data_IF_649028058683
#
_entry.id   IF_649028058683
#
_cell.length_a   1.000
_cell.length_b   1.000
_cell.length_c   1.000
_cell.angle_alpha   90.00
_cell.angle_beta   90.00
_cell.angle_gamma   90.00
#
_symmetry.space_group_name_H-M   'P 1'
#
loop_
_entity.id
_entity.type
_entity.pdbx_description
1 polymer ?
#
# COMPACT_ATOMS: atom_id res chain seq x y z
N UNK A 1 -26.83 20.70 -19.60
CA UNK A 1 -25.88 19.31 -20.23
C UNK A 1 -24.60 19.05 -20.12
N UNK A 2 -24.43 19.54 -18.52
CA UNK A 2 -23.94 18.47 -17.67
C UNK A 2 -24.32 16.75 -17.52
N UNK A 3 -25.24 16.28 -17.42
CA UNK A 3 -25.69 14.64 -17.58
C UNK A 3 -24.76 14.36 -19.27
N UNK A 4 -24.97 14.94 -19.96
CA UNK A 4 -23.48 14.03 -21.51
C UNK A 4 -22.76 14.04 -21.37
N UNK A 5 -21.70 15.45 -20.15
CA UNK A 5 -20.30 15.36 -19.53
C UNK A 5 -19.99 14.55 -18.82
N UNK A 6 -20.83 14.24 -17.75
CA UNK A 6 -20.93 12.81 -16.82
C UNK A 6 -20.75 11.38 -17.62
N UNK A 7 -21.08 11.04 -18.18
CA UNK A 7 -21.21 10.24 -19.21
C UNK A 7 -20.28 10.04 -20.12
N UNK A 8 -19.83 10.82 -20.72
CA UNK A 8 -18.56 11.02 -21.93
C UNK A 8 -17.84 10.83 -21.07
N UNK A 9 -17.40 11.84 -19.86
CA UNK A 9 -15.92 11.39 -19.27
C UNK A 9 -16.47 10.39 -18.64
N UNK A 10 -17.09 9.43 -17.89
CA UNK A 10 -16.93 8.71 -17.63
C UNK A 10 -16.73 7.57 -18.46
N UNK A 11 -17.51 7.31 -19.92
CA UNK A 11 -16.81 6.68 -20.99
C UNK A 11 -15.49 6.88 -21.64
N UNK A 12 -15.27 8.26 -21.42
CA UNK A 12 -13.61 8.59 -21.57
C UNK A 12 -12.50 7.85 -20.80
N UNK A 13 -13.33 8.16 -19.50
CA UNK A 13 -11.95 7.22 -18.40
C UNK A 13 -11.95 5.36 -18.60
N UNK A 14 -13.31 5.10 -19.17
CA UNK A 14 -13.08 3.79 -19.47
C UNK A 14 -12.42 3.29 -20.70
N UNK A 15 -12.44 3.92 -21.53
CA UNK A 15 -11.90 3.81 -23.10
C UNK A 15 -10.28 4.15 -23.06
N UNK A 16 -10.06 5.19 -22.18
CA UNK A 16 -8.52 5.27 -21.61
C UNK A 16 -8.13 4.34 -20.80
N UNK A 17 -8.68 3.40 -19.90
CA UNK A 17 -8.23 2.26 -19.37
C UNK A 17 -7.99 1.01 -20.35
N UNK A 18 -8.62 1.32 -21.70
CA UNK A 18 -8.64 -0.06 -22.43
C UNK A 18 -6.87 -0.19 -23.64
N UNK A 19 -6.38 1.35 -23.56
CA UNK A 19 -5.03 1.72 -24.06
C UNK A 19 -3.72 1.20 -23.70
N UNK A 20 -3.33 -0.21 -23.55
CA UNK A 20 -2.16 -0.54 -22.79
C UNK A 20 -1.28 -0.50 -24.68
N UNK A 21 -0.02 -0.12 -24.43
CA UNK A 21 0.75 -0.27 -25.55
C UNK A 21 1.07 -1.71 -25.31
N UNK A 22 0.89 -2.48 -26.69
CA UNK A 22 1.48 -3.37 -27.36
C UNK A 22 3.28 -3.35 -26.84
N UNK A 23 3.92 -4.05 -26.01
CA UNK A 23 5.30 -4.14 -26.38
C UNK A 23 5.66 -5.33 -27.12
N UNK A 24 6.45 -5.27 -28.23
CA UNK A 24 6.87 -6.39 -29.58
C UNK A 24 8.14 -6.75 -28.95
N UNK A 25 7.71 -8.79 -28.17
CA UNK A 25 9.34 -9.12 -28.40
C UNK A 25 9.59 -9.53 -29.51
N UNK A 26 10.62 -9.41 -29.96
CA UNK A 26 11.61 -10.41 -30.54
C UNK A 26 12.51 -11.36 -30.40
N UNK A 27 11.97 -12.38 -30.66
CA UNK A 27 13.13 -13.91 -30.14
C UNK A 27 14.21 -13.99 -31.34
N UNK A 28 15.85 -13.81 -30.77
CA UNK A 28 17.29 -14.20 -31.10
C UNK A 28 17.32 -15.65 -30.50
N UNK A 29 18.21 -16.26 -31.41
CA UNK A 29 17.65 -17.63 -31.68
C UNK A 29 19.51 -18.02 -31.65
N UNK A 30 19.71 -19.20 -31.24
CA UNK A 30 20.80 -20.25 -31.99
C UNK A 30 21.83 -20.18 -30.87
N UNK A 31 22.50 -20.93 -30.15
CA UNK A 31 23.45 -21.91 -30.21
C UNK A 31 24.61 -21.18 -31.43
N UNK A 32 25.87 -22.04 -31.16
CA UNK A 32 26.74 -22.83 -31.63
C UNK A 32 28.00 -23.16 -30.77
N UNK A 33 28.31 -24.35 -30.56
CA UNK A 33 29.51 -25.18 -30.45
C UNK A 33 30.75 -25.36 -30.90
N UNK A 34 32.13 -25.44 -29.91
CA UNK A 34 33.27 -26.13 -30.47
C UNK A 34 34.56 -25.72 -30.40
N UNK A 35 35.48 -26.63 -29.86
CA UNK A 35 36.74 -27.13 -30.02
C UNK A 35 38.18 -26.93 -28.80
N UNK A 36 38.61 -28.46 -28.32
CA UNK A 36 40.13 -28.66 -27.77
C UNK A 36 41.33 -27.63 -28.48
N UNK A 37 42.01 -27.16 -27.60
CA UNK A 37 42.93 -27.87 -28.05
C UNK A 37 44.06 -28.10 -26.93
N UNK A 38 45.29 -29.50 -26.87
CA UNK A 38 46.28 -29.76 -25.36
C UNK A 38 47.21 -28.69 -25.85
N UNK A 39 48.01 -28.40 -25.09
CA UNK A 39 49.94 -28.36 -25.75
C UNK A 39 50.53 -28.31 -24.32
N UNK A 40 51.16 -29.33 -23.60
CA UNK A 40 52.49 -29.44 -22.36
C UNK A 40 53.40 -28.98 -23.54
N UNK A 41 54.71 -27.88 -22.67
CA UNK A 41 55.94 -28.54 -23.12
C UNK A 41 56.67 -27.86 -22.14
N UNK A 42 57.05 -28.75 -20.91
CA UNK A 42 58.29 -28.82 -20.31
C UNK A 42 59.50 -27.56 -20.46
N UNK A 43 60.28 -27.72 -19.08
CA UNK A 43 62.04 -27.51 -19.29
C UNK A 43 62.78 -26.30 -19.06
N UNK A 44 63.17 -26.51 -17.42
CA UNK A 44 64.43 -26.13 -16.53
C UNK A 44 65.53 -25.42 -16.85
N UNK A 45 65.55 -24.72 -15.74
CA UNK A 45 67.21 -25.03 -15.38
C UNK A 45 68.20 -23.96 -16.11
N UNK A 46 68.62 -22.91 -14.91
CA UNK A 46 69.80 -22.71 -14.01
C UNK A 46 70.54 -21.82 -13.79
N UNK A 47 71.20 -21.23 -12.39
CA UNK A 47 72.65 -20.92 -11.73
C UNK A 47 72.18 -20.40 -10.78
N UNK A 48 72.81 -20.73 -9.38
CA UNK A 48 73.96 -20.62 -9.32
C UNK A 48 74.44 -19.25 -8.72
N UNK A 49 74.98 -19.21 -7.65
CA UNK A 49 75.33 -19.64 -6.22
C UNK A 49 76.22 -18.47 -5.24
N UNK A 50 76.71 -19.10 -4.07
CA UNK A 50 77.98 -18.37 -3.56
C UNK A 50 76.97 -18.37 -2.12
N UNK A 51 77.70 -18.15 -0.47
CA UNK A 51 79.28 -18.67 -0.31
C UNK A 51 79.46 -19.19 1.11
N UNK A 52 79.29 -20.25 1.50
CA UNK A 52 80.49 -20.74 2.61
C UNK A 52 80.20 -20.22 4.20
N UNK A 53 79.64 -20.81 5.14
CA UNK A 53 80.13 -21.76 6.00
C UNK A 53 81.19 -20.98 6.81
N UNK A 54 81.63 -21.10 8.50
CA UNK A 54 82.31 -21.92 9.30
C UNK A 54 82.00 -20.48 10.66
N UNK A 55 82.11 -20.86 11.77
CA UNK A 55 82.29 -22.53 12.84
C UNK A 55 82.32 -21.44 14.26
N UNK A 56 81.30 -22.41 15.07
CA UNK A 56 81.37 -22.20 16.73
C UNK A 56 81.75 -21.48 17.87
N UNK A 57 81.35 -21.07 18.84
CA UNK A 57 81.54 -21.06 20.26
C UNK A 57 80.25 -20.53 21.38
N UNK A 58 80.14 -21.94 22.42
CA UNK A 58 79.64 -21.64 23.54
C UNK A 58 78.41 -20.65 23.86
N UNK A 59 77.61 -21.39 24.26
CA UNK A 59 76.62 -21.07 26.11
C UNK A 59 76.82 -19.68 26.10
N UNK A 60 75.58 -18.88 26.76
CA UNK A 60 75.59 -18.68 27.47
C UNK A 60 73.70 -18.15 28.29
N UNK A 61 73.25 -19.08 29.43
CA UNK A 61 71.93 -18.80 29.96
C UNK A 61 71.53 -17.03 29.77
N UNK A 62 70.50 -16.38 30.00
CA UNK A 62 70.00 -15.88 30.32
C UNK A 62 68.65 -15.50 30.01
N UNK A 63 67.54 -16.41 30.93
CA UNK A 63 65.95 -16.30 31.19
C UNK A 63 65.86 -15.00 31.50
N UNK A 64 65.22 -13.84 30.55
CA UNK A 64 64.16 -12.73 31.24
C UNK A 64 62.88 -12.87 30.70
N UNK A 65 61.96 -13.70 31.13
CA UNK A 65 60.17 -12.78 30.91
C UNK A 65 59.71 -12.82 29.64
N UNK A 66 59.48 -13.62 28.72
CA UNK A 66 58.14 -13.37 28.04
C UNK A 66 57.32 -13.82 28.73
N UNK A 67 56.07 -12.69 28.77
CA UNK A 67 55.34 -12.30 29.45
C UNK A 67 54.21 -13.23 28.65
N UNK A 68 54.08 -14.23 29.15
CA UNK A 68 52.76 -14.88 28.38
C UNK A 68 51.06 -14.19 28.16
N UNK A 69 51.05 -13.75 26.84
CA UNK A 69 50.03 -13.26 26.37
C UNK A 69 49.11 -14.65 26.04
N UNK A 70 47.79 -14.73 26.81
CA UNK A 70 46.79 -15.75 26.93
C UNK A 70 46.80 -16.40 24.99
N UNK A 71 46.71 -17.71 24.72
CA UNK A 71 46.64 -17.71 23.24
C UNK A 71 44.63 -17.14 23.17
N UNK A 72 44.91 -17.06 21.48
CA UNK A 72 44.01 -15.74 20.84
C UNK A 72 42.66 -16.31 20.89
N UNK A 73 42.54 -17.62 21.33
CA UNK A 73 41.27 -18.75 21.78
C UNK A 73 40.33 -18.01 22.75
N UNK A 74 41.46 -18.31 24.41
CA UNK A 74 40.62 -17.54 25.17
C UNK A 74 40.15 -16.22 25.69
N UNK A 75 41.00 -15.52 24.51
CA UNK A 75 40.60 -13.97 24.63
C UNK A 75 39.10 -13.48 23.59
N UNK A 76 38.66 -14.40 22.60
CA UNK A 76 37.74 -14.75 22.07
C UNK A 76 36.17 -15.03 22.99
N UNK A 77 36.73 -16.44 23.81
CA UNK A 77 35.27 -16.71 24.60
C UNK A 77 35.54 -16.15 25.65
N UNK A 78 36.24 -15.10 26.17
CA UNK A 78 35.87 -14.05 27.30
C UNK A 78 34.66 -13.10 26.70
N UNK A 79 35.40 -12.77 25.05
CA UNK A 79 34.67 -11.43 24.79
C UNK A 79 32.95 -11.94 24.23
N UNK A 80 32.95 -13.24 24.16
CA UNK A 80 31.60 -13.91 23.45
C UNK A 80 30.98 -13.62 25.25
N UNK A 81 31.21 -14.62 26.13
CA UNK A 81 30.79 -14.48 27.58
C UNK A 81 29.65 -12.95 27.78
N UNK A 82 30.80 -11.78 27.65
CA UNK A 82 30.81 -10.43 27.99
C UNK A 82 29.46 -9.82 27.37
N UNK A 83 29.45 -10.51 25.91
CA UNK A 83 28.66 -9.83 25.26
C UNK A 83 26.83 -10.55 25.39
N UNK A 84 27.16 -11.92 25.59
CA UNK A 84 26.00 -12.75 26.11
C UNK A 84 25.35 -12.25 27.47
N UNK A 85 25.89 -11.73 28.31
CA UNK A 85 25.86 -11.09 29.54
C UNK A 85 25.04 -9.54 29.54
N UNK A 86 25.60 -8.91 28.61
CA UNK A 86 25.43 -7.78 27.86
C UNK A 86 23.85 -7.67 27.46
N UNK A 87 23.64 -8.68 26.75
CA UNK A 87 22.50 -8.98 25.72
C UNK A 87 21.70 -9.56 26.41
N UNK A 88 21.49 -10.57 27.48
CA UNK A 88 20.38 -10.94 28.83
C UNK A 88 20.02 -9.53 29.34
N UNK A 89 21.52 -8.80 30.09
CA UNK A 89 20.96 -7.61 30.84
C UNK A 89 20.01 -6.95 30.40
N UNK A 90 19.93 -6.43 28.56
CA UNK A 90 19.33 -5.53 27.86
C UNK A 90 17.99 -6.32 27.64
N UNK A 91 17.87 -7.53 27.53
CA UNK A 91 16.92 -8.25 27.16
C UNK A 91 16.11 -8.09 28.25
N UNK A 92 16.57 -8.22 29.48
CA UNK A 92 15.67 -8.34 30.84
C UNK A 92 14.69 -6.55 31.12
N UNK A 93 15.83 -5.81 30.57
CA UNK A 93 15.45 -4.46 30.65
C UNK A 93 14.48 -3.91 29.72
N UNK A 94 14.55 -4.77 28.76
CA UNK A 94 13.19 -4.61 27.61
C UNK A 94 13.82 -3.43 26.59
N UNK A 95 15.56 -3.26 26.36
CA UNK A 95 15.89 -2.53 25.80
C UNK A 95 16.33 -2.92 24.03
N UNK A 96 14.86 -3.36 23.30
CA UNK A 96 15.21 -4.34 22.14
C UNK A 96 16.67 -3.56 20.96
N UNK A 97 16.02 -2.41 20.84
CA UNK A 97 16.88 -1.42 19.80
C UNK A 97 18.25 -1.57 20.42
N UNK A 98 19.06 -1.18 21.77
CA UNK A 98 20.16 -1.33 21.79
C UNK A 98 20.69 -2.61 21.69
N UNK A 99 20.05 -3.55 22.55
CA UNK A 99 20.67 -5.48 21.86
C UNK A 99 21.01 -5.66 20.72
N UNK A 100 20.00 -4.70 19.20
CA UNK A 100 20.02 -5.22 18.24
C UNK A 100 21.21 -3.83 17.88
N UNK A 101 21.64 -3.05 18.29
CA UNK A 101 22.73 -2.14 18.09
C UNK A 101 24.31 -2.83 18.43
N UNK A 102 24.38 -3.29 19.26
CA UNK A 102 25.28 -4.48 19.86
C UNK A 102 25.70 -5.49 19.14
N UNK A 103 24.63 -6.33 18.28
CA UNK A 103 24.10 -7.79 17.60
C UNK A 103 24.80 -6.85 16.03
N UNK A 104 24.76 -5.96 15.79
CA UNK A 104 25.02 -5.58 14.16
C UNK A 104 26.44 -5.13 14.50
N UNK A 105 26.70 -4.06 15.49
CA UNK A 105 28.26 -4.21 16.05
C UNK A 105 29.53 -5.21 16.04
N UNK A 106 28.50 -6.29 16.90
CA UNK A 106 29.21 -7.44 17.27
C UNK A 106 29.11 -8.33 15.40
N UNK A 107 28.31 -8.72 14.24
CA UNK A 107 28.40 -8.99 13.59
C UNK A 107 29.19 -7.98 12.19
N UNK A 108 29.85 -6.94 12.67
CA UNK A 108 30.56 -6.39 11.97
C UNK A 108 31.66 -6.49 12.39
N UNK A 109 32.41 -6.56 13.77
CA UNK A 109 33.33 -6.82 14.18
C UNK A 109 33.71 -8.47 13.69
N UNK A 110 32.82 -9.13 13.97
CA UNK A 110 33.13 -10.45 13.66
C UNK A 110 33.85 -10.85 12.00
N UNK A 111 33.33 -9.91 10.87
CA UNK A 111 33.27 -10.20 9.70
C UNK A 111 34.97 -9.45 9.79
N UNK A 112 35.35 -8.80 10.95
CA UNK A 112 36.61 -7.99 10.78
C UNK A 112 37.60 -9.03 11.24
N UNK A 113 37.30 -9.70 12.24
CA UNK A 113 38.20 -10.75 12.89
C UNK A 113 38.35 -12.01 12.04
N UNK A 114 37.58 -12.35 11.40
CA UNK A 114 37.18 -14.02 10.19
C UNK A 114 38.13 -13.26 9.34
N UNK A 115 38.45 -12.38 9.13
CA UNK A 115 39.84 -11.72 7.79
C UNK A 115 41.10 -11.22 8.36
N UNK A 116 41.15 -11.05 9.61
CA UNK A 116 42.59 -10.67 9.86
C UNK A 116 43.07 -11.65 10.51
N UNK A 117 42.41 -12.88 11.51
CA UNK A 117 43.05 -13.72 12.25
C UNK A 117 42.43 -15.41 11.15
N UNK A 118 43.47 -15.62 10.44
CA UNK A 118 43.08 -16.77 9.61
C UNK A 118 43.75 -17.61 10.54
N UNK A 119 43.45 -17.97 11.51
CA UNK A 119 44.05 -19.12 12.69
C UNK A 119 43.38 -19.30 13.32
N UNK A 120 41.84 -18.67 13.96
CA UNK A 120 41.14 -19.36 14.94
C UNK A 120 40.57 -21.08 14.56
N UNK A 121 40.45 -21.53 15.56
CA UNK A 121 40.12 -22.88 15.78
C UNK A 121 38.17 -22.66 15.08
N UNK A 122 38.00 -23.29 14.32
CA UNK A 122 36.92 -23.46 13.23
C UNK A 122 35.74 -23.73 14.41
N UNK A 123 36.09 -24.28 15.54
CA UNK A 123 34.54 -25.07 16.17
C UNK A 123 34.50 -23.87 17.61
N UNK A 124 35.40 -22.48 17.53
CA UNK A 124 34.76 -21.63 18.51
C UNK A 124 34.07 -20.86 17.49
N UNK A 125 34.40 -20.59 16.55
CA UNK A 125 34.10 -19.45 15.51
C UNK A 125 32.21 -19.91 15.50
N UNK A 126 32.10 -21.24 15.32
CA UNK A 126 30.93 -21.71 14.68
C UNK A 126 30.47 -22.03 16.14
N UNK A 127 30.37 -21.97 17.23
CA UNK A 127 29.91 -21.89 18.28
C UNK A 127 29.50 -20.15 18.52
N UNK A 128 30.19 -19.58 18.40
CA UNK A 128 30.39 -17.78 18.11
C UNK A 128 28.78 -17.81 17.37
N UNK A 129 28.78 -17.90 16.11
CA UNK A 129 28.01 -17.74 15.08
C UNK A 129 26.35 -18.32 15.20
N UNK A 130 26.50 -19.67 16.47
CA UNK A 130 25.88 -20.24 16.83
C UNK A 130 24.71 -19.77 18.13
N UNK A 131 25.25 -18.82 19.05
CA UNK A 131 24.95 -17.91 20.15
C UNK A 131 24.17 -16.69 19.48
N UNK A 132 24.89 -15.97 19.08
CA UNK A 132 24.31 -15.07 18.07
C UNK A 132 23.24 -15.40 17.22
N UNK A 133 23.61 -15.96 16.69
CA UNK A 133 22.09 -16.45 15.45
C UNK A 133 20.74 -16.93 16.77
N UNK A 134 21.13 -17.19 17.56
CA UNK A 134 20.16 -17.70 18.62
C UNK A 134 19.60 -16.68 19.94
N UNK A 135 20.56 -15.51 19.99
CA UNK A 135 20.30 -14.17 20.43
C UNK A 135 19.44 -13.26 19.55
N UNK A 136 19.72 -13.25 18.13
CA UNK A 136 19.02 -12.80 16.60
C UNK A 136 17.31 -13.34 16.90
N UNK A 137 17.48 -14.78 17.03
CA UNK A 137 16.18 -14.85 17.20
C UNK A 137 15.22 -14.57 18.23
N UNK A 138 15.95 -15.26 19.38
CA UNK A 138 15.03 -14.28 20.80
C UNK A 138 14.39 -12.81 20.18
N UNK A 139 15.54 -12.00 19.94
CA UNK A 139 15.14 -10.73 19.49
C UNK A 139 14.03 -10.89 18.44
N UNK A 140 13.84 -11.79 17.41
CA UNK A 140 12.58 -11.20 16.72
C UNK A 140 12.04 -12.10 17.26
N UNK A 141 11.49 -12.72 18.19
CA UNK A 141 10.48 -13.79 18.56
C UNK A 141 9.85 -12.31 19.76
N UNK A 142 10.32 -11.95 20.51
CA UNK A 142 10.11 -10.64 21.31
C UNK A 142 9.53 -9.63 20.23
N UNK A 143 10.07 -9.35 19.33
CA UNK A 143 9.83 -7.95 18.19
C UNK A 143 8.71 -8.35 18.02
N UNK A 144 8.23 -9.59 17.74
CA UNK A 144 6.85 -10.52 16.89
C UNK A 144 5.90 -10.23 17.99
N UNK A 145 6.07 -10.91 19.14
CA UNK A 145 5.11 -10.87 20.05
C UNK A 145 5.05 -9.47 20.55
N UNK A 146 5.38 -8.44 20.16
CA UNK A 146 5.25 -6.86 20.21
C UNK A 146 4.37 -6.29 19.12
N UNK A 147 4.64 -7.08 17.67
CA UNK A 147 4.26 -6.57 16.53
C UNK A 147 2.92 -6.79 16.54
N UNK A 148 2.47 -8.13 17.13
CA UNK A 148 1.31 -9.05 17.15
C UNK A 148 0.02 -8.45 18.27
N UNK A 149 0.70 -7.34 19.16
CA UNK A 149 -0.34 -7.06 20.17
C UNK A 149 -1.08 -6.01 19.38
N UNK A 150 -2.25 -6.08 19.61
CA UNK A 150 -3.64 -5.15 19.37
C UNK A 150 -3.88 -4.13 20.20
N UNK A 151 -2.95 -3.76 21.33
CA UNK A 151 -3.03 -2.73 22.07
C UNK A 151 -2.11 -1.87 21.81
N UNK A 152 -1.19 -2.17 20.70
CA UNK A 152 -0.05 -1.45 21.40
C UNK A 152 -0.17 0.19 19.97
N UNK A 153 0.18 1.28 20.82
CA UNK A 153 0.63 2.54 20.27
C UNK A 153 1.36 2.20 18.72
N UNK A 154 0.80 3.33 17.35
CA UNK A 154 1.07 3.83 16.28
C UNK A 154 2.68 3.55 16.48
N UNK A 155 3.38 4.52 16.90
CA UNK A 155 4.60 4.53 16.93
C UNK A 155 5.46 3.40 17.61
N UNK A 156 4.74 2.83 18.69
CA UNK A 156 5.29 1.75 19.40
C UNK A 156 5.41 0.39 18.17
N UNK A 157 4.30 0.44 17.33
CA UNK A 157 4.16 -0.70 16.40
C UNK A 157 5.46 -0.55 15.35
N UNK A 158 5.29 0.81 15.16
CA UNK A 158 6.67 0.96 14.05
C UNK A 158 7.89 0.53 14.29
N UNK A 159 8.31 0.60 15.87
CA UNK A 159 9.59 0.07 16.26
C UNK A 159 9.87 -1.21 15.82
N UNK A 160 8.96 -2.25 16.10
CA UNK A 160 9.57 -3.81 15.88
C UNK A 160 9.29 -3.81 14.63
N UNK A 161 8.70 -3.87 13.37
CA UNK A 161 9.47 -4.66 12.00
C UNK A 161 10.42 -3.49 11.66
N UNK A 162 10.97 -2.21 12.09
CA UNK A 162 12.09 -1.61 11.96
C UNK A 162 13.27 -2.57 12.56
N UNK A 163 13.19 -2.93 14.16
CA UNK A 163 14.34 -3.93 14.89
C UNK A 163 13.74 -5.17 13.89
N UNK A 164 13.32 -6.09 13.46
CA UNK A 164 13.14 -7.26 12.61
C UNK A 164 13.80 -7.12 11.38
N UNK A 165 13.32 -5.97 10.87
CA UNK A 165 14.34 -5.26 9.44
C UNK A 165 15.71 -5.69 9.85
N UNK A 166 16.40 -4.75 11.15
CA UNK A 166 17.33 -4.55 10.83
C UNK A 166 18.50 -6.35 11.29
N UNK A 167 17.11 -6.99 11.92
CA UNK A 167 17.80 -8.18 12.92
C UNK A 167 18.16 -9.01 11.21
N UNK A 168 17.59 -8.70 10.24
CA UNK A 168 17.94 -9.20 8.78
C UNK A 168 16.33 -9.80 8.03
N UNK A 169 15.61 -9.83 9.07
CA UNK A 169 14.30 -10.50 8.77
C UNK A 169 13.11 -9.77 8.33
N UNK A 170 13.61 -9.31 7.23
CA UNK A 170 12.88 -8.16 6.55
C UNK A 170 11.57 -8.66 5.85
N UNK A 171 11.44 -10.57 5.24
CA UNK A 171 10.49 -10.31 5.04
C UNK A 171 8.91 -10.88 5.94
N UNK A 172 9.44 -10.82 7.17
CA UNK A 172 9.20 -11.26 8.37
C UNK A 172 8.42 -9.86 8.85
N UNK A 173 9.05 -8.93 8.60
CA UNK A 173 8.88 -7.36 9.31
C UNK A 173 7.57 -6.94 8.05
N UNK A 174 7.70 -7.26 6.97
CA UNK A 174 6.75 -7.11 5.99
C UNK A 174 5.37 -7.55 5.99
N UNK A 175 5.36 -8.94 6.58
CA UNK A 175 4.07 -9.44 6.80
C UNK A 175 3.54 -8.89 7.75
N UNK A 176 4.07 -8.72 9.19
CA UNK A 176 3.77 -8.36 10.73
C UNK A 176 2.72 -7.31 10.32
N UNK A 177 3.46 -6.17 9.74
CA UNK A 177 2.98 -4.58 8.77
C UNK A 177 1.78 -5.27 7.96
N UNK A 178 1.81 -5.76 7.25
CA UNK A 178 0.88 -5.63 6.06
C UNK A 178 -0.67 -6.31 6.69
N UNK A 179 -0.09 -7.58 7.80
CA UNK A 179 -1.12 -8.36 8.14
C UNK A 179 -2.12 -6.95 9.56
N UNK A 180 -1.02 -6.14 10.58
CA UNK A 180 -1.84 -5.25 11.42
C UNK A 180 -2.64 -4.52 10.36
N UNK A 181 -2.37 -4.12 9.16
CA UNK A 181 -2.95 -2.92 8.66
C UNK A 181 -4.11 -3.01 7.79
N UNK A 182 -4.15 -4.66 7.20
CA UNK A 182 -5.08 -5.49 6.61
C UNK A 182 -5.99 -5.57 7.98
N UNK A 183 -5.74 -6.17 9.34
CA UNK A 183 -6.94 -6.12 10.39
C UNK A 183 -7.46 -4.95 10.84
N UNK A 184 -6.94 -3.91 10.81
CA UNK A 184 -7.06 -2.44 10.97
C UNK A 184 -8.22 -1.93 9.84
N UNK A 185 -8.05 -2.61 8.66
CA UNK A 185 -9.13 -1.73 7.60
C UNK A 185 -10.48 -3.16 7.87
N UNK A 186 -10.15 -4.28 7.86
CA UNK A 186 -10.90 -5.43 8.10
C UNK A 186 -12.01 -4.65 9.58
N UNK A 187 -11.59 -4.46 10.79
CA UNK A 187 -12.01 -3.60 11.77
C UNK A 187 -12.60 -2.67 11.71
N UNK A 188 -12.15 -1.64 10.67
CA UNK A 188 -12.99 0.08 11.05
C UNK A 188 -13.90 -0.46 9.76
N UNK A 189 -13.67 -0.89 8.51
CA UNK A 189 -14.65 -1.57 7.85
C UNK A 189 -15.75 -1.61 8.62
N UNK A 190 -16.15 -2.87 9.25
CA UNK A 190 -16.68 -3.56 10.52
C UNK A 190 -17.16 -2.72 11.22
N UNK A 191 -16.73 -1.73 12.07
CA UNK A 191 -17.13 -0.68 12.86
C UNK A 191 -17.91 0.14 12.01
N UNK A 192 -17.77 0.88 11.21
CA UNK A 192 -18.25 2.01 9.75
C UNK A 192 -19.67 1.20 9.47
N UNK A 193 -19.83 0.01 9.08
CA UNK A 193 -20.62 -0.94 9.05
C UNK A 193 -22.04 -0.58 10.16
N UNK A 194 -21.54 -1.13 11.41
CA UNK A 194 -22.11 -0.97 12.66
C UNK A 194 -22.39 0.54 12.87
N UNK A 195 -22.14 1.43 12.87
CA UNK A 195 -22.53 2.86 13.09
C UNK A 195 -23.32 3.58 12.14
N UNK A 196 -24.10 4.39 13.00
CA UNK A 196 -24.82 5.48 12.35
C UNK A 196 -24.80 6.10 10.99
N UNK A 197 -23.42 5.65 10.21
CA UNK A 197 -23.05 6.72 8.92
C UNK A 197 -23.59 5.83 8.75
N UNK A 198 -23.61 4.41 8.31
CA UNK A 198 -24.58 3.21 7.51
C UNK A 198 -25.91 4.08 7.16
N UNK A 199 -26.62 4.90 7.45
CA UNK A 199 -28.02 5.37 7.26
C UNK A 199 -27.59 6.40 6.62
N UNK A 200 -27.25 7.01 6.15
CA UNK A 200 -26.63 9.04 5.79
C UNK A 200 -26.15 9.02 4.67
N UNK A 201 -25.98 8.16 3.93
CA UNK A 201 -25.70 8.53 2.69
C UNK A 201 -23.55 9.05 2.65
N UNK A 202 -23.52 8.84 3.83
CA UNK A 202 -22.21 9.17 4.11
C UNK A 202 -20.59 7.66 4.01
N UNK A 203 -21.37 6.77 4.67
CA UNK A 203 -21.10 6.00 4.69
C UNK A 203 -19.54 5.20 3.88
N UNK A 204 -19.57 5.11 2.51
CA UNK A 204 -19.10 4.59 1.54
C UNK A 204 -17.90 5.71 1.60
N UNK A 205 -18.54 7.01 1.57
CA UNK A 205 -17.36 8.41 1.94
C UNK A 205 -16.55 7.96 3.00
N UNK A 206 -17.01 7.74 4.08
CA UNK A 206 -16.15 7.33 5.29
C UNK A 206 -15.49 6.29 4.78
N UNK A 207 -15.72 5.13 4.27
CA UNK A 207 -15.59 4.11 4.24
C UNK A 207 -13.88 4.33 2.81
N UNK A 208 -14.10 5.06 2.44
CA UNK A 208 -13.17 5.13 1.07
C UNK A 208 -12.53 5.81 1.95
N UNK A 209 -12.33 7.25 2.98
CA UNK A 209 -11.11 7.87 3.44
C UNK A 209 -10.56 6.91 4.09
N UNK A 210 -11.13 5.95 5.06
CA UNK A 210 -10.48 5.15 5.87
C UNK A 210 -9.36 4.17 5.00
N UNK A 211 -9.93 3.41 4.29
CA UNK A 211 -9.27 2.29 3.64
C UNK A 211 -7.90 3.29 2.64
N UNK A 212 -8.12 4.15 1.96
CA UNK A 212 -7.05 5.01 1.34
C UNK A 212 -5.99 6.02 2.48
N UNK A 213 -6.28 6.48 3.79
CA UNK A 213 -5.61 6.57 4.54
C UNK A 213 -4.75 5.70 5.50
N UNK A 214 -5.60 4.42 5.61
CA UNK A 214 -4.56 3.49 5.78
C UNK A 214 -3.28 3.10 5.07
N UNK A 215 -4.17 2.79 3.79
CA UNK A 215 -3.12 2.43 2.41
C UNK A 215 -1.88 3.53 2.58
N UNK A 216 -2.43 4.35 2.56
CA UNK A 216 -1.05 6.00 2.61
C UNK A 216 -0.09 5.54 4.02
N UNK A 217 -0.94 5.50 4.87
CA UNK A 217 0.65 5.02 5.79
C UNK A 217 1.09 3.84 6.45
N UNK A 218 0.19 2.88 5.81
CA UNK A 218 1.54 1.58 5.47
C UNK A 218 2.12 1.79 4.14
N UNK A 219 1.80 2.51 3.54
CA UNK A 219 3.07 3.11 2.40
C UNK A 219 4.16 4.09 2.84
N UNK A 220 3.72 5.07 4.12
CA UNK A 220 4.68 5.75 4.67
C UNK A 220 5.37 5.02 5.37
N UNK A 221 4.75 3.80 6.27
CA UNK A 221 5.75 2.91 6.65
C UNK A 221 6.57 1.83 6.72
N UNK A 222 6.33 1.38 4.97
CA UNK A 222 7.53 0.81 4.16
C UNK A 222 8.30 2.02 3.88
N UNK A 223 8.33 2.98 3.58
CA UNK A 223 8.84 4.06 2.77
C UNK A 223 10.28 4.45 4.14
N UNK A 224 9.68 4.48 5.89
CA UNK A 224 10.56 4.50 6.19
C UNK A 224 11.71 3.41 6.65
N UNK A 225 11.03 1.82 6.40
CA UNK A 225 11.92 0.96 6.55
C UNK A 225 12.63 0.50 5.62
N UNK A 226 12.24 0.51 4.53
CA UNK A 226 13.07 0.91 3.08
C UNK A 226 13.86 2.02 2.49
N UNK A 227 13.65 2.99 3.48
CA UNK A 227 14.38 4.24 2.02
C UNK A 227 13.40 4.79 1.13
N UNK A 228 13.28 6.08 0.46
CA UNK A 228 12.11 6.88 0.17
C UNK A 228 12.32 6.81 -1.51
N UNK A 229 13.97 5.80 -1.57
CA UNK A 229 14.30 5.65 -3.02
C UNK A 229 13.93 3.82 -3.77
N UNK A 230 13.72 3.10 -2.76
CA UNK A 230 13.51 1.55 -2.55
C UNK A 230 11.95 1.53 -3.15
N UNK A 231 11.43 0.90 -4.72
CA UNK A 231 10.20 0.70 -4.97
C UNK A 231 9.85 -0.21 -3.74
N UNK A 232 8.05 -0.22 -3.67
CA UNK A 232 7.93 -0.74 -2.89
C UNK A 232 7.57 -2.41 -3.22
N UNK A 233 7.50 -3.69 -3.05
CA UNK A 233 7.55 -4.72 -2.50
C UNK A 233 6.71 -5.31 -3.52
N UNK A 234 6.76 -6.17 -4.03
CA UNK A 234 5.42 -6.98 -4.91
C UNK A 234 4.50 -7.29 -3.97
N UNK A 235 5.23 -7.89 -2.65
CA UNK A 235 4.11 -8.30 -1.84
C UNK A 235 3.33 -7.58 -1.00
N UNK A 236 3.74 -5.84 -1.24
CA UNK A 236 2.91 -4.79 -0.80
C UNK A 236 2.17 -4.06 -1.45
N UNK A 237 2.77 -4.13 -3.04
CA UNK A 237 1.47 -3.85 -4.20
C UNK A 237 0.23 -4.91 -3.70
N UNK A 238 0.84 -5.97 -4.14
CA UNK A 238 -0.22 -7.02 -3.70
C UNK A 238 -1.39 -7.36 -2.80
N UNK A 239 -1.00 -6.89 -1.49
CA UNK A 239 -1.74 -6.12 -0.50
C UNK A 239 -2.62 -5.05 -0.87
N UNK A 240 -2.19 -4.18 -1.28
CA UNK A 240 -2.90 -3.05 -1.60
C UNK A 240 -3.69 -3.37 -2.76
N UNK A 241 -3.45 -4.11 -3.39
CA UNK A 241 -4.67 -4.78 -4.53
C UNK A 241 -5.77 -5.43 -3.64
N UNK A 242 -5.84 -6.59 -2.94
CA UNK A 242 -6.77 -6.74 -1.82
C UNK A 242 -7.27 -6.38 -0.84
N UNK A 243 -6.75 -5.29 -0.66
CA UNK A 243 -7.04 -4.34 0.25
C UNK A 243 -7.80 -3.29 -0.92
N UNK A 244 -7.82 -3.02 -1.27
CA UNK A 244 -9.40 -2.64 -2.90
C UNK A 244 -10.45 -3.36 -3.31
N UNK A 245 -10.18 -4.56 -3.12
CA UNK A 245 -10.78 -5.67 -3.64
C UNK A 245 -11.54 -5.92 -2.25
N UNK A 246 -11.53 -5.73 -0.94
CA UNK A 246 -12.33 -5.49 -0.04
C UNK A 246 -13.34 -4.35 0.21
N UNK A 247 -12.50 -3.02 -0.24
CA UNK A 247 -13.22 -1.81 -0.61
C UNK A 247 -14.66 -1.91 -1.57
N UNK A 248 -13.69 -2.44 -2.84
CA UNK A 248 -15.18 -2.92 -4.07
C UNK A 248 -16.55 -3.83 -3.81
N UNK A 249 -15.61 -4.69 -2.68
CA UNK A 249 -17.14 -5.63 -1.78
C UNK A 249 -17.80 -4.73 -1.01
N UNK A 250 -17.26 -3.72 -0.48
CA UNK A 250 -18.11 -3.01 0.64
C UNK A 250 -19.08 -2.13 0.16
N UNK A 251 -18.01 -1.39 -0.78
CA UNK A 251 -18.72 -0.57 -1.74
C UNK A 251 -20.13 -1.20 -2.92
N UNK A 252 -20.41 -2.21 -3.36
CA UNK A 252 -20.75 -3.10 -3.84
C UNK A 252 -22.37 -3.12 -2.74
N UNK A 253 -22.02 -3.90 -2.01
CA UNK A 253 -23.26 -4.01 -0.78
C UNK A 253 -23.74 -2.89 -0.29
N UNK A 254 -22.97 -1.99 -0.33
CA UNK A 254 -23.88 -0.23 0.35
C UNK A 254 -24.92 -0.06 -0.92
N UNK A 255 -24.03 -0.10 -2.24
CA UNK A 255 -24.94 0.59 -3.52
C UNK A 255 -26.00 -0.32 -3.23
N UNK A 256 -26.18 -1.79 -3.38
CA UNK A 256 -27.32 -2.50 -3.27
C UNK A 256 -28.13 -2.44 -2.60
N UNK A 257 -27.99 -1.99 -0.92
CA UNK A 257 -28.85 -1.62 -0.13
C UNK A 257 -29.51 -0.06 -0.40
N UNK A 258 -29.02 0.31 -0.80
CA UNK A 258 -29.84 1.92 -1.53
C UNK A 258 -31.09 1.48 -1.96
N UNK A 259 -32.41 2.03 -1.22
CA UNK A 259 -33.38 1.31 -1.59
C UNK A 259 -34.34 2.03 -2.87
N UNK A 260 -33.81 3.47 -3.18
CA UNK A 260 -34.36 4.15 -4.01
C UNK A 260 -33.74 4.07 -5.49
N UNK A 261 -34.10 3.50 -6.64
CA UNK A 261 -33.09 2.82 -7.84
C UNK A 261 -32.94 4.29 -8.47
N UNK A 262 -33.09 5.68 -8.45
CA UNK A 262 -32.76 6.98 -9.00
C UNK A 262 -31.86 7.50 -8.29
N UNK A 263 -31.92 7.16 -7.20
CA UNK A 263 -31.08 7.47 -5.86
C UNK A 263 -29.40 6.69 -5.73
N UNK A 264 -29.65 5.20 -6.14
CA UNK A 264 -28.58 4.16 -6.41
C UNK A 264 -27.62 4.86 -7.28
N UNK A 265 -28.01 5.45 -8.55
CA UNK A 265 -27.44 5.19 -9.55
C UNK A 265 -26.44 6.85 -8.70
N UNK A 266 -27.16 7.70 -8.73
CA UNK A 266 -25.90 8.73 -8.21
C UNK A 266 -25.22 8.66 -7.16
N UNK A 267 -25.93 7.96 -6.31
CA UNK A 267 -25.02 7.10 -5.15
C UNK A 267 -23.57 6.56 -5.27
N UNK A 268 -23.68 5.63 -6.41
CA UNK A 268 -22.76 4.94 -6.84
C UNK A 268 -21.87 6.00 -7.69
N UNK A 269 -22.13 6.57 -8.29
CA UNK A 269 -21.46 7.77 -9.32
C UNK A 269 -20.30 8.39 -8.02
N UNK A 270 -20.85 9.28 -7.72
CA UNK A 270 -20.51 9.98 -6.29
C UNK A 270 -19.54 8.82 -5.39
N UNK A 271 -19.41 8.21 -5.06
CA UNK A 271 -18.94 7.17 -4.70
C UNK A 271 -17.87 6.83 -5.27
N UNK A 272 -17.78 6.52 -5.99
CA UNK A 272 -16.49 6.26 -6.81
C UNK A 272 -15.44 7.57 -7.26
N UNK A 273 -16.46 8.22 -7.98
CA UNK A 273 -15.93 10.08 -7.52
C UNK A 273 -14.69 10.11 -6.32
N UNK A 274 -15.71 10.10 -4.92
CA UNK A 274 -14.71 10.16 -3.40
C UNK A 274 -13.38 9.02 -3.59
N UNK A 275 -13.47 8.00 -3.93
CA UNK A 275 -12.61 6.86 -4.27
C UNK A 275 -11.66 7.57 -5.06
N UNK A 276 -12.19 7.47 -6.64
CA UNK A 276 -11.19 7.74 -7.24
C UNK A 276 -10.13 9.49 -6.90
N UNK A 277 -10.86 10.15 -6.06
CA UNK A 277 -9.97 11.22 -5.60
C UNK A 277 -8.84 11.00 -4.62
N UNK A 278 -9.21 9.78 -3.87
CA UNK A 278 -8.15 9.58 -2.96
C UNK A 278 -7.16 8.81 -3.75
N UNK A 279 -7.74 8.08 -4.59
CA UNK A 279 -6.38 7.35 -5.49
C UNK A 279 -5.52 8.67 -5.87
N UNK A 280 -5.74 9.69 -6.66
CA UNK A 280 -5.14 10.73 -6.72
C UNK A 280 -4.12 11.36 -6.00
N UNK A 281 -4.55 11.23 -4.66
CA UNK A 281 -4.09 11.72 -3.51
C UNK A 281 -2.56 10.93 -3.40
N UNK A 282 -2.49 9.83 -3.69
CA UNK A 282 -1.73 8.29 -3.28
C UNK A 282 -0.32 8.18 -4.31
N UNK A 283 -1.35 9.01 -5.67
CA UNK A 283 -0.15 9.48 -6.64
C UNK A 283 1.07 10.09 -6.35
N UNK A 284 1.24 10.73 -5.24
CA UNK A 284 2.46 11.45 -4.45
C UNK A 284 3.10 10.75 -4.33
N UNK A 285 2.54 9.56 -3.74
CA UNK A 285 3.45 8.34 -2.78
C UNK A 285 4.01 7.41 -4.11
N UNK A 286 3.67 7.66 -4.90
CA UNK A 286 3.98 6.89 -6.55
C UNK A 286 3.28 5.56 -6.45
N UNK A 287 1.91 5.27 -5.64
CA UNK A 287 0.94 4.69 -5.61
C UNK A 287 0.09 4.57 -6.59
N UNK A 288 -0.30 4.27 -7.93
CA UNK A 288 -1.29 4.43 -9.07
C UNK A 288 -2.21 3.42 -8.93
N UNK A 289 -3.38 3.91 -8.62
CA UNK A 289 -4.40 2.64 -8.15
C UNK A 289 -6.05 2.63 -8.92
N UNK A 290 -5.94 3.94 -9.82
CA UNK A 290 -6.89 4.22 -10.51
C UNK A 290 -7.58 3.06 -11.09
N UNK A 291 -6.43 2.82 -12.16
CA UNK A 291 -6.75 1.57 -12.86
C UNK A 291 -7.43 0.23 -12.00
N UNK A 292 -7.01 0.15 -10.71
CA UNK A 292 -7.28 -1.45 -9.79
C UNK A 292 -8.30 -1.20 -9.58
N UNK A 293 -8.67 0.26 -8.60
CA UNK A 293 -10.41 1.13 -8.61
C UNK A 293 -11.19 0.54 -9.40
N UNK A 294 -10.91 1.30 -10.60
CA UNK A 294 -11.71 0.72 -12.02
C UNK A 294 -12.19 -0.49 -12.08
N UNK A 295 -11.52 -1.09 -12.36
CA UNK A 295 -11.18 -2.87 -12.36
C UNK A 295 -12.19 -3.28 -11.25
N UNK A 296 -12.07 -2.99 -10.28
CA UNK A 296 -13.14 -3.68 -9.30
C UNK A 296 -14.55 -3.14 -8.93
N UNK A 297 -14.94 -1.89 -9.56
CA UNK A 297 -15.96 -1.26 -9.00
C UNK A 297 -16.74 -1.44 -10.62
N UNK A 298 -16.62 -1.75 -11.61
CA UNK A 298 -16.85 -1.57 -12.68
C UNK A 298 -18.05 -2.47 -12.90
N UNK A 299 -18.10 -3.78 -12.56
CA UNK A 299 -18.80 -4.70 -12.50
C UNK A 299 -20.25 -4.12 -11.67
N UNK A 300 -19.66 -4.10 -10.32
CA UNK A 300 -21.14 -3.86 -9.52
C UNK A 300 -22.33 -2.23 -10.53
N UNK A 301 -20.82 -1.13 -11.08
CA UNK A 301 -21.39 -0.30 -11.78
C UNK A 301 -22.32 -0.82 -13.25
N UNK A 302 -21.78 -1.42 -13.73
CA UNK A 302 -22.70 -2.17 -15.07
C UNK A 302 -23.82 -2.64 -14.27
N UNK A 303 -24.18 -3.36 -13.73
CA UNK A 303 -25.10 -3.77 -13.01
C UNK A 303 -25.98 -2.65 -12.35
N UNK A 304 -25.80 -1.67 -11.54
CA UNK A 304 -26.48 -0.53 -11.52
C UNK A 304 -27.18 0.08 -12.44
N UNK A 305 -26.12 0.37 -13.52
CA UNK A 305 -26.51 0.56 -15.09
C UNK A 305 -28.04 0.07 -15.31
N UNK A 306 -28.04 -1.50 -15.75
CA UNK A 306 -28.83 -2.52 -15.94
C UNK A 306 -30.15 -2.17 -15.45
N UNK A 307 -30.05 -2.32 -13.62
CA UNK A 307 -31.45 -2.11 -13.09
C UNK A 307 -32.10 -0.89 -13.08
N UNK A 308 -31.22 0.47 -13.56
CA UNK A 308 -31.76 1.76 -13.71
C UNK A 308 -32.31 1.70 -14.91
N UNK A 309 -31.55 0.98 -16.43
CA UNK A 309 -32.18 1.19 -17.85
C UNK A 309 -33.52 0.33 -17.40
N UNK A 310 -33.49 -0.98 -16.81
CA UNK A 310 -34.71 -1.65 -16.59
C UNK A 310 -36.09 -1.09 -15.64
N UNK A 311 -35.65 -0.39 -14.67
CA UNK A 311 -36.82 0.32 -14.26
C UNK A 311 -37.52 1.63 -15.29
N UNK A 312 -36.39 2.25 -15.95
CA UNK A 312 -36.84 3.26 -16.82
C UNK A 312 -37.73 2.40 -18.20
N UNK A 313 -37.22 1.64 -18.65
CA UNK A 313 -38.37 0.51 -19.33
C UNK A 313 -39.83 0.03 -18.89
N UNK A 314 -39.57 -0.39 -17.78
CA UNK A 314 -40.42 -0.03 -17.00
C UNK A 314 -41.82 0.93 -16.79
N UNK A 315 -41.14 1.71 -16.60
CA UNK A 315 -42.06 3.42 -15.64
C UNK A 315 -42.50 4.28 -17.54
N UNK A 316 -41.44 3.77 -18.31
CA UNK A 316 -41.71 4.13 -19.54
C UNK A 316 -42.88 3.46 -20.71
N UNK A 317 -42.68 2.14 -19.91
CA UNK A 317 -44.16 0.63 -20.53
C UNK A 317 -45.90 1.49 -19.67
N UNK A 318 -45.58 1.57 -18.56
CA UNK A 318 -46.42 2.13 -17.94
C UNK A 318 -47.09 3.53 -18.95
N UNK A 319 -46.63 4.41 -18.34
CA UNK A 319 -47.08 5.90 -19.09
C UNK A 319 -47.21 5.61 -20.81
N UNK A 320 -46.71 4.60 -21.35
CA UNK A 320 -47.74 4.60 -22.63
C UNK A 320 -48.20 3.59 -22.94
N UNK A 321 -48.71 2.45 -22.04
CA UNK A 321 -49.87 2.02 -21.91
C UNK A 321 -51.35 2.35 -21.66
N UNK A 322 -50.67 3.82 -20.57
CA UNK A 322 -52.05 4.81 -20.01
C UNK A 322 -52.35 5.44 -20.63
N UNK A 323 -51.80 5.91 -22.15
CA UNK A 323 -51.72 7.15 -22.89
C UNK A 323 -53.11 6.97 -24.01
N UNK A 324 -53.88 7.92 -24.30
CA UNK A 324 -54.63 8.29 -25.33
C UNK A 324 -53.59 8.58 -27.02
N UNK A 325 -52.34 8.87 -27.04
CA UNK A 325 -51.93 9.40 -27.72
C UNK A 325 -52.36 10.80 -28.50
N UNK A 326 -52.91 11.54 -28.04
CA UNK A 326 -53.52 12.62 -27.80
C UNK A 326 -52.27 13.88 -27.76
N UNK A 327 -52.26 14.55 -27.98
CA UNK A 327 -51.02 15.45 -27.92
C UNK A 327 -52.18 16.41 -27.40
N UNK A 328 -51.57 16.91 -25.88
CA UNK A 328 -51.95 17.90 -24.81
C UNK A 328 -50.76 19.24 -25.35
N UNK A 329 -51.61 20.52 -24.99
CA UNK A 329 -50.67 22.14 -25.38
C UNK A 329 -50.39 21.80 -23.17
N UNK A 330 -48.52 22.25 -23.36
CA UNK A 330 -48.35 21.89 -21.94
C UNK A 330 -47.44 23.29 -22.05
N UNK A 331 -47.65 24.14 -20.95
CA UNK A 331 -46.57 25.37 -20.49
C UNK A 331 -45.15 25.16 -20.06
N UNK A 332 -44.21 25.56 -20.96
CA UNK A 332 -42.85 25.49 -20.93
C UNK A 332 -42.31 25.75 -19.76
N UNK A 333 -42.94 26.45 -19.09
CA UNK A 333 -42.18 26.92 -17.68
C UNK A 333 -41.92 26.01 -16.68
N UNK A 334 -43.64 25.09 -16.95
CA UNK A 334 -44.16 24.03 -16.16
C UNK A 334 -43.61 22.41 -16.65
N UNK A 335 -42.73 22.82 -17.15
CA UNK A 335 -41.88 21.46 -18.15
C UNK A 335 -40.47 21.73 -17.97
N UNK A 336 -39.71 22.55 -18.59
CA UNK A 336 -38.23 22.95 -18.17
C UNK A 336 -38.05 24.01 -17.74
N UNK A 337 -37.05 23.38 -16.32
CA UNK A 337 -36.37 24.11 -15.13
C UNK A 337 -35.53 25.09 -15.46
N UNK A 338 -35.66 26.34 -15.72
CA UNK A 338 -34.75 27.61 -16.01
C UNK A 338 -33.86 27.90 -16.28
N UNK A 339 -32.84 27.06 -16.82
CA UNK A 339 -31.83 26.72 -17.41
C UNK A 339 -31.24 27.33 -18.96
N UNK A 340 -32.43 28.00 -19.77
CA UNK A 340 -33.04 28.12 -21.15
C UNK A 340 -33.43 29.67 -20.30
N UNK A 341 -32.00 30.51 -20.73
CA UNK A 341 -32.86 32.22 -20.50
C UNK A 341 -32.51 32.53 -22.31
N UNK A 342 -32.88 33.31 -22.77
CA UNK A 342 -34.02 33.91 -22.89
C UNK A 342 -34.77 33.81 -24.03
N UNK A 343 -35.61 34.34 -24.08
CA UNK A 343 -36.37 35.64 -24.87
C UNK A 343 -37.63 36.15 -24.37
N UNK A 344 -37.65 37.33 -23.73
CA UNK A 344 -38.73 38.45 -23.49
C UNK A 344 -38.81 39.07 -24.81
N UNK A 345 -39.52 38.79 -25.84
CA UNK A 345 -39.63 40.38 -26.48
C UNK A 345 -41.55 39.86 -26.97
N UNK A 346 -42.22 40.00 -26.27
CA UNK A 346 -43.77 39.86 -26.71
C UNK A 346 -44.61 38.67 -25.54
N UNK A 347 -45.26 38.99 -24.96
CA UNK A 347 -46.04 38.72 -24.01
C UNK A 347 -47.38 36.99 -24.77
N UNK A 348 -46.32 36.23 -25.17
CA UNK A 348 -46.71 35.25 -25.18
C UNK A 348 -46.22 33.85 -24.30
N UNK A 349 -47.01 33.20 -23.77
CA UNK A 349 -46.66 31.85 -22.74
C UNK A 349 -45.81 30.46 -23.82
N UNK A 350 -45.04 30.36 -23.98
CA UNK A 350 -44.23 29.36 -24.74
C UNK A 350 -44.96 27.93 -24.14
N UNK A 351 -45.63 27.22 -25.00
CA UNK A 351 -46.09 26.04 -24.96
C UNK A 351 -45.53 24.82 -25.86
N UNK A 352 -45.21 23.88 -25.67
CA UNK A 352 -44.57 22.55 -26.26
C UNK A 352 -46.10 21.47 -26.23
N UNK A 353 -46.15 21.07 -27.31
CA UNK A 353 -47.21 20.56 -27.85
C UNK A 353 -46.65 18.65 -27.28
N UNK A 354 -47.06 17.91 -26.45
CA UNK A 354 -46.11 16.73 -25.87
C UNK A 354 -48.02 15.58 -26.04
N UNK A 355 -47.79 14.16 -25.74
CA UNK A 355 -48.74 13.43 -25.31
C UNK A 355 -48.60 13.48 -23.96
N UNK A 356 -49.33 12.51 -23.00
CA UNK A 356 -49.77 12.96 -21.79
C UNK A 356 -48.30 11.67 -21.11
N UNK A 357 -47.96 11.03 -22.13
CA UNK A 357 -46.69 9.90 -21.25
C UNK A 357 -45.94 10.87 -22.16
N UNK A 358 -45.65 10.98 -23.26
CA UNK A 358 -44.39 12.20 -23.60
C UNK A 358 -44.27 13.71 -22.32
N UNK A 359 -45.08 14.06 -22.02
CA UNK A 359 -45.25 15.02 -20.67
C UNK A 359 -44.47 14.47 -19.07
N UNK A 360 -45.19 13.25 -19.24
CA UNK A 360 -44.65 12.31 -17.62
C UNK A 360 -42.93 11.67 -17.52
N UNK A 361 -42.89 11.34 -19.03
CA UNK A 361 -41.48 11.08 -19.40
C UNK A 361 -40.54 12.43 -19.04
N UNK A 362 -41.31 13.83 -19.89
CA UNK A 362 -39.95 14.56 -19.73
C UNK A 362 -39.65 15.03 -18.26
N UNK A 363 -41.19 14.84 -17.41
CA UNK A 363 -41.26 15.44 -15.40
C UNK A 363 -39.71 14.58 -14.65
N UNK A 364 -40.26 13.11 -14.95
CA UNK A 364 -39.41 12.09 -14.52
C UNK A 364 -37.98 12.41 -15.14
N UNK A 365 -37.56 12.64 -15.94
CA UNK A 365 -36.41 13.19 -16.58
C UNK A 365 -35.67 14.80 -15.54
N UNK A 366 -36.85 15.05 -15.24
CA UNK A 366 -36.17 16.19 -14.63
C UNK A 366 -36.05 16.45 -13.07
N UNK A 367 -37.24 15.52 -12.80
CA UNK A 367 -36.56 15.32 -10.96
C UNK A 367 -35.45 14.77 -10.91
N UNK A 368 -34.76 13.95 -11.92
CA UNK A 368 -33.31 13.58 -12.16
C UNK A 368 -32.46 14.46 -11.78
N UNK A 369 -32.71 15.74 -12.70
CA UNK A 369 -31.38 16.81 -12.57
C UNK A 369 -31.33 17.91 -11.69
N UNK A 370 -32.91 17.72 -10.61
CA UNK A 370 -33.05 18.83 -9.44
C UNK A 370 -32.60 18.48 -8.08
N UNK A 371 -32.12 16.99 -7.91
CA UNK A 371 -31.47 16.80 -6.70
C UNK A 371 -30.12 17.10 -6.79
N UNK A 372 -29.24 16.63 -8.02
CA UNK A 372 -27.82 17.43 -8.48
C UNK A 372 -27.60 18.44 -7.90
N UNK A 373 -28.40 19.45 -7.51
CA UNK A 373 -28.51 20.87 -7.54
C UNK A 373 -28.37 21.33 -5.63
N UNK A 374 -29.20 20.62 -5.32
CA UNK A 374 -29.42 21.00 -3.71
C UNK A 374 -28.43 20.25 -2.87
N UNK A 375 -27.78 19.94 -3.46
CA UNK A 375 -26.33 19.26 -2.49
C UNK A 375 -25.14 19.92 -2.94
N UNK A 376 -24.92 20.40 -4.01
CA UNK A 376 -23.61 21.86 -4.46
C UNK A 376 -23.74 23.24 -3.94
N UNK A 377 -25.00 23.41 -3.14
CA UNK A 377 -25.30 24.71 -2.00
C UNK A 377 -24.43 24.29 -0.60
N UNK A 378 -24.63 23.36 -0.35
CA UNK A 378 -24.10 22.79 1.27
C UNK A 378 -22.94 22.35 1.14
N UNK A 379 -21.93 22.23 -0.29
CA UNK A 379 -20.38 22.17 0.13
C UNK A 379 -19.97 23.55 -0.05
N UNK A 380 -19.30 24.03 1.29
CA UNK A 380 -18.27 24.97 1.57
C UNK A 380 -16.85 24.54 -0.05
N UNK A 381 -16.35 25.68 -0.25
CA UNK A 381 -15.65 25.16 -0.78
C UNK A 381 -14.51 24.20 -0.84
N UNK A 382 -13.73 23.54 -1.85
CA UNK A 382 -12.84 22.37 -1.81
C UNK A 382 -11.65 23.29 -1.62
N UNK A 383 -11.24 24.33 -1.27
CA UNK A 383 -9.98 24.97 -1.37
C UNK A 383 -9.69 24.27 0.01
N UNK A 384 -10.61 24.21 1.10
CA UNK A 384 -10.55 23.89 2.91
C UNK A 384 -9.95 22.43 2.75
N UNK A 385 -9.67 21.47 2.02
CA UNK A 385 -9.21 20.22 2.20
C UNK A 385 -7.67 20.23 2.00
N UNK A 386 -7.16 21.39 1.27
CA UNK A 386 -5.41 21.14 1.52
C UNK A 386 -5.09 21.21 2.50
N UNK A 387 -5.80 22.25 3.35
CA UNK A 387 -5.11 22.62 4.54
C UNK A 387 -5.39 21.88 5.91
N UNK A 388 -6.91 20.74 5.95
CA UNK A 388 -6.94 20.00 6.98
C UNK A 388 -5.65 18.65 7.18
N UNK A 389 -5.11 18.73 5.89
CA UNK A 389 -3.92 16.79 5.82
C UNK A 389 -3.21 17.79 6.58
N UNK A 390 -2.65 18.72 7.09
CA UNK A 390 -1.35 18.75 7.96
C UNK A 390 -1.47 18.42 9.34
N UNK A 391 -0.49 16.91 8.99
CA UNK A 391 -0.53 16.13 10.52
C UNK A 391 0.50 16.47 11.69
N UNK A 392 -0.11 17.20 12.20
CA UNK A 392 0.70 18.02 13.41
C UNK A 392 0.40 16.81 14.89
N UNK A 393 1.74 16.47 15.15
CA UNK A 393 1.76 16.11 16.35
C UNK A 393 1.17 16.80 17.68
N UNK A 394 0.16 16.00 18.41
CA UNK A 394 0.55 16.40 19.73
C UNK A 394 -1.05 16.51 19.93
N UNK A 395 -2.10 15.43 20.84
CA UNK A 395 -2.71 15.47 21.81
C UNK A 395 -3.86 15.99 22.11
N UNK A 396 -5.07 14.64 22.04
CA UNK A 396 -5.67 14.30 23.26
C UNK A 396 -6.36 12.93 23.32
N UNK A 397 -5.85 12.30 24.07
CA UNK A 397 -6.52 11.47 24.13
C UNK A 397 -7.64 11.82 25.47
N UNK A 398 -8.95 11.78 24.97
CA UNK A 398 -9.71 11.50 26.44
C UNK A 398 -10.85 10.71 26.28
N UNK A 399 -11.10 9.20 26.57
CA UNK A 399 -11.61 8.34 26.89
C UNK A 399 -12.85 7.92 26.50
N UNK A 400 -12.62 6.84 25.65
CA UNK A 400 -13.93 5.85 25.98
C UNK A 400 -13.11 4.23 25.31
#
# INVERSE_FOLDING_TARGET
MENRFQWNHLQRLLDSASENPRIQTTPDSSSASIYSDNGDHDSNLHSMAGKLLSEETMESIIEESEMDEPPPSNQLEVHIDDILEILDTLLSENRIDEAIAILETEEENFKRVEVELGDVPSDVLMLYKSLISERKAMLTLESTLVAENSRISGPELQKAPVGICRLGESHLANQLLLRYYHSRIARGIHDLQNSKVFLHGVYIREVSRFVFSMISRAAGSFMKLYGETSPFSSEFIQWVYEEIEVFAVSFARYVISVPEVSNRLSTAVESVQFALSYCSLLESQRLVLRPCLIEHVRPCMEDVLLIHVDHFKKVIGIFTATDAWVLGRYLLSGILNESCSSMVIGERPEYCLLTSSGRKFVTVLQDENSFERQQLEEEEPVQGVQEKLNWGSSATEKNL
#
